data_IF_802948999853
#
_entry.id   IF_802948999853
#
_cell.length_a   1.000
_cell.length_b   1.000
_cell.length_c   1.000
_cell.angle_alpha   90.00
_cell.angle_beta   90.00
_cell.angle_gamma   90.00
#
_symmetry.space_group_name_H-M   'P 1'
#
loop_
_entity.id
_entity.type
_entity.pdbx_description
1 polymer ?
#
# COMPACT_ATOMS: atom_id res chain seq x y z
N UNK A 1 14.08 -21.87 0.68
CA UNK A 1 12.26 -21.45 0.19
C UNK A 1 12.89 -20.13 -0.20
N UNK A 2 13.60 -18.88 1.20
CA UNK A 2 13.65 -17.44 0.88
C UNK A 2 14.69 -17.36 -0.59
N UNK A 3 15.70 -17.96 -0.61
CA UNK A 3 16.78 -17.77 -1.63
C UNK A 3 15.70 -17.79 -2.98
N UNK A 4 15.06 -19.42 -2.97
CA UNK A 4 14.15 -19.61 -4.40
C UNK A 4 13.46 -18.35 -4.59
N UNK A 5 12.59 -17.96 -3.31
CA UNK A 5 11.48 -16.67 -4.12
C UNK A 5 12.03 -15.89 -3.91
N UNK A 6 13.19 -14.90 -3.84
CA UNK A 6 14.38 -14.17 -3.66
C UNK A 6 14.56 -14.71 -5.86
N UNK A 7 15.00 -15.11 -5.81
CA UNK A 7 15.23 -15.65 -7.18
C UNK A 7 14.74 -15.23 -8.62
N UNK A 8 13.20 -16.11 -8.28
CA UNK A 8 12.43 -15.99 -8.83
C UNK A 8 11.74 -14.57 -8.91
N UNK A 9 11.47 -13.56 -8.09
CA UNK A 9 11.13 -12.19 -7.65
C UNK A 9 12.17 -11.33 -8.97
N UNK A 10 13.37 -11.62 -9.01
CA UNK A 10 14.30 -11.03 -9.69
C UNK A 10 14.55 -11.39 -10.90
N UNK A 11 14.37 -12.57 -11.73
CA UNK A 11 14.01 -13.55 -12.97
C UNK A 11 12.86 -12.58 -13.87
N UNK A 12 11.99 -12.13 -13.27
CA UNK A 12 10.81 -11.75 -13.83
C UNK A 12 10.70 -10.66 -14.07
N UNK A 13 10.87 -10.27 -15.76
CA UNK A 13 10.85 -8.35 -16.40
C UNK A 13 9.44 -8.08 -15.61
N UNK A 14 8.40 -8.77 -15.89
CA UNK A 14 7.22 -7.90 -14.99
C UNK A 14 6.84 -7.42 -13.59
N UNK A 15 7.89 -8.26 -12.78
CA UNK A 15 8.33 -7.82 -11.30
C UNK A 15 8.91 -6.19 -11.45
N UNK A 16 10.10 -6.03 -12.06
CA UNK A 16 10.72 -4.82 -12.58
C UNK A 16 9.31 -3.50 -13.18
N UNK A 17 9.26 -3.88 -13.80
CA UNK A 17 7.88 -3.13 -14.51
C UNK A 17 7.18 -2.64 -13.32
N UNK A 18 6.46 -3.20 -12.95
CA UNK A 18 5.21 -3.37 -12.22
C UNK A 18 5.50 -2.36 -10.63
N UNK A 19 7.13 -2.95 -10.56
CA UNK A 19 7.60 -2.17 -9.03
C UNK A 19 8.06 -0.58 -9.87
N UNK A 20 8.67 -0.45 -11.05
CA UNK A 20 8.86 0.88 -11.47
C UNK A 20 7.83 1.83 -11.41
N UNK A 21 6.52 0.99 -12.31
CA UNK A 21 5.29 1.70 -12.41
C UNK A 21 4.56 2.17 -10.81
N UNK A 22 4.79 1.36 -9.85
CA UNK A 22 4.45 1.69 -8.49
C UNK A 22 5.38 2.83 -8.32
N UNK A 23 6.89 2.86 -8.20
CA UNK A 23 7.77 3.79 -8.14
C UNK A 23 7.56 5.43 -8.83
N UNK A 24 6.72 5.03 -9.97
CA UNK A 24 6.68 6.24 -11.09
C UNK A 24 5.40 6.91 -10.27
N UNK A 25 4.02 6.09 -10.26
CA UNK A 25 2.77 6.24 -9.68
C UNK A 25 3.06 7.06 -8.41
N UNK A 26 3.71 6.89 -7.70
CA UNK A 26 4.13 7.21 -6.13
C UNK A 26 4.43 8.35 -6.02
N UNK A 27 5.59 8.89 -7.22
CA UNK A 27 6.50 10.14 -7.45
C UNK A 27 5.88 11.42 -7.90
N UNK A 28 5.24 10.67 -9.32
CA UNK A 28 4.48 11.11 -10.43
C UNK A 28 3.33 12.01 -9.88
N UNK A 29 2.05 11.28 -8.93
CA UNK A 29 1.25 11.84 -8.47
C UNK A 29 1.13 12.57 -7.26
N UNK A 30 2.18 12.58 -6.70
CA UNK A 30 3.29 13.27 -5.70
C UNK A 30 2.86 14.75 -5.96
N UNK A 31 4.12 15.16 -6.95
CA UNK A 31 4.78 15.70 -8.03
C UNK A 31 3.55 16.79 -8.36
N UNK A 32 2.47 15.63 -8.82
CA UNK A 32 1.36 16.95 -9.80
C UNK A 32 0.43 17.35 -8.46
N UNK A 33 -0.04 16.52 -7.35
CA UNK A 33 -0.32 17.46 -6.14
C UNK A 33 0.14 18.54 -5.85
N UNK A 34 1.58 18.48 -5.68
CA UNK A 34 2.07 19.43 -4.95
C UNK A 34 2.10 20.53 -5.87
N UNK A 35 1.72 20.18 -7.21
CA UNK A 35 2.10 21.61 -8.54
C UNK A 35 0.65 22.04 -8.83
N UNK A 36 -0.15 21.14 -8.75
CA UNK A 36 -1.45 21.69 -8.42
C UNK A 36 -1.82 22.69 -7.31
N UNK A 37 -1.41 22.09 -6.00
CA UNK A 37 -1.23 23.33 -4.87
C UNK A 37 -1.26 24.38 -5.17
N UNK A 38 0.51 24.50 -5.57
CA UNK A 38 1.40 25.85 -5.89
C UNK A 38 -0.07 26.97 -6.87
N UNK A 39 -0.05 25.86 -7.83
CA UNK A 39 -0.81 26.83 -9.25
C UNK A 39 -2.54 27.06 -8.60
N UNK A 40 -2.62 26.28 -7.95
CA UNK A 40 -3.56 27.03 -7.13
C UNK A 40 -3.61 28.36 -5.86
N UNK A 41 -2.63 28.90 -5.62
CA UNK A 41 -2.38 29.73 -4.95
C UNK A 41 -2.69 31.25 -5.31
N UNK A 42 -4.22 32.07 -4.49
CA UNK A 42 -4.10 32.82 -5.09
C UNK A 42 -5.43 32.78 -5.64
N UNK A 43 -6.10 31.82 -5.83
CA UNK A 43 -7.41 31.91 -6.42
C UNK A 43 -8.46 31.23 -5.51
N UNK A 44 -9.96 32.47 -5.93
CA UNK A 44 -10.96 32.21 -4.71
C UNK A 44 -11.18 31.19 -4.95
N UNK A 45 -11.52 30.14 -5.78
CA UNK A 45 -12.12 28.33 -5.52
C UNK A 45 -10.76 27.92 -4.83
N UNK A 46 -9.96 28.30 -4.02
CA UNK A 46 -9.13 27.34 -3.50
C UNK A 46 -9.97 26.10 -2.66
N UNK A 47 -9.67 24.89 -3.22
CA UNK A 47 -10.61 23.67 -1.92
C UNK A 47 -10.19 23.71 -1.30
N UNK A 48 -11.14 23.48 -0.01
CA UNK A 48 -10.84 23.15 1.01
C UNK A 48 -10.10 22.21 1.90
N UNK A 49 -10.13 20.65 0.78
CA UNK A 49 -9.16 20.02 0.75
C UNK A 49 -7.46 20.35 0.91
N UNK A 50 -7.52 21.24 0.17
CA UNK A 50 -5.86 21.99 0.44
C UNK A 50 -6.14 22.68 1.26
N UNK A 51 -6.44 23.41 2.10
CA UNK A 51 -6.34 24.73 3.06
C UNK A 51 -5.17 23.79 4.55
N UNK A 52 -5.79 22.46 4.20
CA UNK A 52 -4.73 21.82 5.65
C UNK A 52 -3.78 21.26 4.93
N UNK A 53 -3.52 21.08 3.64
CA UNK A 53 -2.05 20.83 2.82
C UNK A 53 -0.61 20.77 3.35
N UNK A 54 -0.12 19.53 3.32
CA UNK A 54 1.37 19.95 3.67
C UNK A 54 2.49 19.05 2.88
N UNK A 55 3.76 19.62 2.87
CA UNK A 55 4.58 19.19 2.12
C UNK A 55 4.36 17.45 2.28
N UNK A 56 4.08 16.80 3.03
CA UNK A 56 3.95 15.33 3.36
C UNK A 56 2.91 15.08 2.50
N UNK A 57 1.67 15.53 3.05
CA UNK A 57 0.60 14.96 2.35
C UNK A 57 0.75 15.21 0.46
N UNK A 58 1.00 15.87 0.58
CA UNK A 58 0.98 16.47 -0.89
C UNK A 58 2.03 15.45 -1.84
N UNK A 59 2.93 15.09 -1.05
CA UNK A 59 4.15 14.54 -1.88
C UNK A 59 3.73 12.89 -1.52
N UNK A 60 2.97 12.44 -0.25
CA UNK A 60 2.35 10.91 -0.66
C UNK A 60 1.40 11.00 -1.17
N UNK A 61 0.39 11.83 -1.92
CA UNK A 61 -0.47 11.49 -2.84
C UNK A 61 -0.69 10.56 -3.52
N UNK A 62 0.22 10.21 -4.32
CA UNK A 62 0.55 9.17 -4.78
C UNK A 62 0.58 7.52 -4.57
N UNK A 63 0.91 7.59 -2.92
CA UNK A 63 0.70 6.33 -2.38
C UNK A 63 -0.44 5.71 -2.91
N UNK A 64 -2.17 6.25 -2.91
CA UNK A 64 -2.95 5.62 -3.23
C UNK A 64 -3.51 4.99 -4.95
N UNK A 65 -1.86 5.55 -5.20
CA UNK A 65 -1.81 4.65 -6.58
C UNK A 65 -0.98 3.34 -6.44
N UNK A 66 0.13 3.89 -6.02
CA UNK A 66 1.10 2.90 -5.73
C UNK A 66 0.61 1.80 -4.85
N UNK A 67 -0.17 1.73 -3.91
CA UNK A 67 -0.82 0.86 -3.20
C UNK A 67 -1.50 -0.31 -4.23
N UNK A 68 -1.84 0.26 -5.33
CA UNK A 68 -2.78 -0.84 -6.09
C UNK A 68 -1.63 -1.96 -6.99
N UNK A 69 -0.63 -0.72 -7.57
CA UNK A 69 0.68 -1.42 -8.62
C UNK A 69 1.50 -2.63 -7.64
N UNK A 70 1.41 -2.17 -6.17
CA UNK A 70 2.17 -3.30 -5.42
C UNK A 70 1.38 -4.59 -5.13
N UNK A 71 0.00 -4.23 -4.36
CA UNK A 71 -0.71 -5.11 -4.05
C UNK A 71 -0.96 -6.12 -5.50
N UNK A 72 -1.55 -5.22 -6.91
CA UNK A 72 -1.52 -5.95 -7.48
C UNK A 72 -0.34 -7.14 -8.16
N UNK A 73 0.67 -6.18 -7.73
CA UNK A 73 2.07 -7.28 -8.23
C UNK A 73 2.21 -8.82 -6.96
N UNK A 74 1.71 -7.98 -5.61
CA UNK A 74 1.86 -9.02 -4.80
C UNK A 74 0.62 -10.39 -5.13
N UNK A 75 -0.36 -10.09 -5.69
CA UNK A 75 -1.35 -10.91 -6.00
C UNK A 75 -0.57 -11.72 -7.21
N UNK A 76 -0.31 -11.25 -8.33
CA UNK A 76 0.59 -11.42 -9.38
C UNK A 76 1.60 -12.94 -9.09
N UNK A 77 2.44 -12.56 -8.16
CA UNK A 77 3.31 -13.51 -7.44
C UNK A 77 2.78 -14.71 -6.90
N UNK A 78 2.11 -14.68 -6.56
CA UNK A 78 1.25 -16.09 -5.79
C UNK A 78 0.09 -16.60 -7.09
N UNK A 79 -0.94 -16.03 -7.20
CA UNK A 79 -2.01 -16.46 -7.82
C UNK A 79 -1.21 -16.98 -9.23
N UNK A 80 -0.51 -16.27 -10.14
CA UNK A 80 0.54 -16.54 -11.16
C UNK A 80 0.75 -17.90 -11.13
N UNK A 81 1.04 -18.58 -10.02
CA UNK A 81 1.97 -19.69 -9.79
C UNK A 81 0.50 -20.63 -10.00
N UNK A 82 -0.59 -20.39 -9.42
CA UNK A 82 -1.99 -21.28 -9.36
C UNK A 82 -2.04 -21.46 -10.77
N UNK A 83 -2.19 -20.27 -11.68
CA UNK A 83 -2.70 -20.38 -13.00
C UNK A 83 -1.75 -20.90 -13.78
N UNK A 84 -0.01 -20.92 -13.79
CA UNK A 84 0.59 -21.58 -14.44
C UNK A 84 0.62 -23.06 -13.87
N UNK A 85 0.38 -23.25 -12.94
CA UNK A 85 0.55 -25.30 -12.82
C UNK A 85 1.87 -25.12 -11.78
N UNK A 86 2.44 -24.15 -11.83
CA UNK A 86 3.80 -23.98 -10.95
C UNK A 86 4.28 -24.15 -9.81
N UNK A 87 2.72 -23.76 -8.80
CA UNK A 87 2.72 -24.22 -7.48
C UNK A 87 2.90 -26.03 -6.89
N UNK A 88 2.56 -26.80 -8.24
CA UNK A 88 2.53 -28.21 -7.87
C UNK A 88 3.97 -28.53 -8.01
N UNK A 89 5.01 -27.53 -8.58
CA UNK A 89 6.54 -28.08 -8.51
C UNK A 89 7.43 -27.59 -7.42
N UNK A 90 6.47 -26.42 -7.08
CA UNK A 90 6.87 -25.61 -5.66
C UNK A 90 6.62 -26.44 -4.32
N UNK A 91 5.35 -26.85 -4.30
CA UNK A 91 5.18 -27.84 -3.67
C UNK A 91 5.24 -29.25 -3.80
N UNK A 92 5.86 -29.38 -4.62
CA UNK A 92 6.45 -31.04 -4.37
C UNK A 92 8.07 -30.84 -3.86
N UNK A 93 8.93 -30.06 -4.30
CA UNK A 93 9.77 -29.42 -3.99
C UNK A 93 10.33 -29.35 -2.45
N UNK A 94 9.16 -28.45 -1.92
CA UNK A 94 8.63 -28.35 -0.44
C UNK A 94 7.46 -29.01 -0.09
N UNK A 95 7.65 -29.75 0.71
CA UNK A 95 6.68 -30.89 1.31
C UNK A 95 5.68 -29.98 2.39
N UNK A 96 6.34 -29.02 3.06
CA UNK A 96 5.52 -28.47 4.22
C UNK A 96 4.92 -27.03 3.33
N UNK A 97 4.01 -26.86 2.75
CA UNK A 97 2.79 -25.69 2.31
C UNK A 97 3.15 -24.67 3.12
N UNK A 98 3.10 -24.61 4.31
CA UNK A 98 3.26 -22.80 5.16
C UNK A 98 4.73 -22.16 4.90
N UNK A 99 5.71 -22.67 5.07
CA UNK A 99 6.86 -22.14 4.92
C UNK A 99 7.17 -21.35 3.31
N UNK A 100 6.02 -22.00 2.58
CA UNK A 100 6.52 -21.08 1.01
C UNK A 100 5.57 -20.10 1.01
N UNK A 101 4.41 -19.71 1.79
CA UNK A 101 3.57 -18.75 2.03
C UNK A 101 4.21 -17.93 2.63
N UNK A 102 5.03 -18.03 3.91
CA UNK A 102 5.36 -16.85 4.98
C UNK A 102 7.01 -16.32 3.81
N UNK A 103 7.51 -17.70 3.37
CA UNK A 103 8.65 -17.13 2.85
C UNK A 103 8.08 -16.20 1.09
N UNK A 104 7.22 -16.79 0.56
CA UNK A 104 6.74 -15.54 -0.62
C UNK A 104 5.88 -13.98 -0.19
N UNK A 105 5.52 -13.95 1.26
CA UNK A 105 5.21 -13.28 1.40
C UNK A 105 6.06 -11.80 2.31
N UNK A 106 7.18 -12.67 2.86
CA UNK A 106 8.19 -11.92 3.69
C UNK A 106 8.76 -11.24 2.12
N UNK A 107 9.43 -12.29 1.25
CA UNK A 107 10.62 -11.74 0.97
C UNK A 107 9.53 -10.87 -0.37
N UNK A 108 8.30 -10.58 -0.68
CA UNK A 108 7.57 -9.61 -1.69
C UNK A 108 7.61 -8.25 -0.25
N UNK A 109 7.02 -8.80 0.67
CA UNK A 109 6.81 -7.81 1.60
C UNK A 109 7.72 -6.74 1.97
N UNK A 110 9.14 -7.28 1.92
CA UNK A 110 10.16 -6.50 2.12
C UNK A 110 10.21 -5.46 1.05
N UNK A 111 10.04 -6.36 -0.35
CA UNK A 111 10.92 -5.44 -1.32
C UNK A 111 9.78 -4.76 -1.86
N UNK A 112 8.69 -4.70 -1.33
CA UNK A 112 7.12 -3.45 -1.82
C UNK A 112 8.15 -2.41 -0.06
N UNK A 113 8.27 -2.68 0.63
CA UNK A 113 8.67 -1.93 1.97
C UNK A 113 10.11 -0.96 1.40
N UNK A 114 10.99 -1.46 0.96
CA UNK A 114 11.77 -1.11 0.51
C UNK A 114 11.72 0.31 -0.71
N UNK A 115 10.97 -0.61 -1.42
CA UNK A 115 10.72 -0.05 -2.68
C UNK A 115 10.05 1.94 -2.16
N UNK A 116 8.69 1.13 -1.36
CA UNK A 116 8.14 2.29 -1.13
C UNK A 116 8.40 2.95 -0.08
N UNK A 117 9.40 3.25 0.60
CA UNK A 117 10.29 3.39 1.52
C UNK A 117 10.75 4.64 0.83
N UNK A 118 12.10 4.09 -0.10
CA UNK A 118 12.61 4.93 -1.06
C UNK A 118 11.57 6.06 -2.10
N UNK A 119 10.86 5.19 -2.53
CA UNK A 119 10.05 6.17 -3.23
C UNK A 119 9.08 7.06 -2.51
N UNK A 120 8.86 7.31 -1.06
CA UNK A 120 7.87 8.31 -0.59
C UNK A 120 9.43 9.20 -0.26
N UNK A 121 10.90 9.02 0.30
CA UNK A 121 11.77 9.46 0.12
C UNK A 121 11.96 10.87 -0.84
N UNK A 122 12.10 10.06 -2.21
CA UNK A 122 11.72 10.71 -3.36
C UNK A 122 11.01 11.83 -3.79
N UNK A 123 9.87 11.28 -3.53
CA UNK A 123 8.40 12.22 -3.47
C UNK A 123 8.84 13.21 -3.40
N UNK A 124 9.14 13.02 -1.35
CA UNK A 124 9.65 14.35 -0.20
C UNK A 124 10.38 15.20 -1.02
N UNK A 125 11.37 14.27 -1.06
CA UNK A 125 12.48 15.41 -1.38
C UNK A 125 12.37 16.18 -2.86
N UNK A 126 11.67 15.70 -4.18
CA UNK A 126 10.74 16.84 -5.11
C UNK A 126 9.80 17.59 -4.98
N UNK A 127 9.10 16.92 -3.85
CA UNK A 127 7.61 17.89 -3.54
C UNK A 127 8.13 18.76 -2.84
N UNK A 128 8.56 18.73 -1.67
CA UNK A 128 9.14 19.82 -0.98
C UNK A 128 9.84 20.45 -1.57
N UNK A 129 10.62 20.59 -2.30
CA UNK A 129 10.93 21.41 -3.62
C UNK A 129 9.75 22.47 -3.97
N UNK A 130 9.11 21.68 -4.45
CA UNK A 130 7.79 22.50 -5.56
C UNK A 130 7.02 23.53 -4.40
N UNK A 131 7.02 22.81 -3.17
CA UNK A 131 6.08 24.02 -2.37
C UNK A 131 6.92 24.89 -1.12
N UNK A 132 7.77 24.71 -2.01
CA UNK A 132 8.80 25.71 -1.08
C UNK A 132 8.57 27.49 -0.80
N UNK A 133 8.95 28.15 0.01
CA UNK A 133 8.04 29.52 0.48
C UNK A 133 6.49 29.22 -0.11
N UNK A 134 5.92 28.18 0.43
CA UNK A 134 4.45 28.02 0.54
C UNK A 134 4.06 27.77 2.09
N UNK A 135 2.82 28.13 2.52
CA UNK A 135 2.45 27.63 3.76
C UNK A 135 2.50 26.10 4.17
N UNK A 136 2.38 25.45 3.12
CA UNK A 136 2.70 24.13 3.29
C UNK A 136 4.24 23.33 3.21
N UNK A 137 5.03 24.63 3.23
CA UNK A 137 6.66 24.16 3.05
C UNK A 137 6.96 23.65 4.20
N UNK A 138 7.61 22.46 4.44
CA UNK A 138 8.28 21.39 5.19
C UNK A 138 9.95 20.81 5.08
N UNK A 139 10.59 21.16 6.12
CA UNK A 139 11.72 20.01 6.02
C UNK A 139 12.06 19.00 6.56
N UNK A 140 12.77 18.01 5.91
CA UNK A 140 12.99 16.91 6.80
C UNK A 140 13.39 16.45 8.26
N UNK A 141 14.06 17.65 8.60
CA UNK A 141 13.72 18.20 10.01
C UNK A 141 12.35 18.30 10.89
N UNK A 142 11.48 18.79 10.13
CA UNK A 142 10.04 18.97 10.99
C UNK A 142 9.52 17.98 11.44
N UNK A 143 9.23 17.83 12.70
CA UNK A 143 8.92 16.91 13.81
C UNK A 143 7.69 16.02 12.82
N UNK A 144 7.59 14.69 12.90
CA UNK A 144 7.14 13.84 12.24
C UNK A 144 6.94 13.33 11.07
N UNK A 145 7.68 13.84 10.00
CA UNK A 145 8.29 13.86 8.46
C UNK A 145 8.81 12.74 8.16
N UNK A 146 9.70 12.12 8.84
CA UNK A 146 10.78 11.12 8.46
C UNK A 146 9.80 10.06 9.09
N UNK A 147 8.96 9.76 10.54
CA UNK A 147 7.52 8.62 10.65
C UNK A 147 7.29 8.64 9.56
N UNK A 148 5.87 9.95 8.73
CA UNK A 148 5.40 9.80 8.02
C UNK A 148 6.13 8.95 6.66
N UNK A 149 7.16 9.66 6.39
CA UNK A 149 7.92 8.79 5.56
C UNK A 149 7.93 7.16 5.60
N UNK A 150 8.45 7.01 6.33
CA UNK A 150 8.53 5.26 6.67
C UNK A 150 7.14 4.30 6.53
N UNK A 151 6.29 5.18 7.83
CA UNK A 151 5.19 4.75 7.28
C UNK A 151 4.50 4.58 6.59
N UNK A 152 4.67 5.19 5.51
CA UNK A 152 3.91 4.92 3.99
C UNK A 152 4.71 4.26 3.26
N UNK A 153 6.20 3.75 3.33
CA UNK A 153 7.00 2.28 3.24
C UNK A 153 6.55 1.37 3.55
N UNK A 154 6.33 1.71 5.27
CA UNK A 154 5.81 0.21 5.86
C UNK A 154 3.99 0.05 5.58
N UNK A 155 3.49 1.13 5.40
CA UNK A 155 2.45 0.69 4.70
C UNK A 155 1.99 -0.16 3.07
N UNK A 156 2.88 0.39 2.77
CA UNK A 156 3.20 -0.43 0.67
C UNK A 156 3.77 -1.33 1.25
N UNK A 157 4.77 -1.92 2.04
CA UNK A 157 5.09 -3.20 2.01
C UNK A 157 4.30 -4.48 2.40
N UNK A 158 3.15 -3.84 3.72
CA UNK A 158 2.04 -4.40 4.46
C UNK A 158 0.79 -4.68 2.88
N UNK A 159 0.68 -4.22 2.12
CA UNK A 159 -0.55 -4.09 0.86
C UNK A 159 0.23 -4.57 0.56
N UNK A 160 1.30 -4.96 -0.03
CA UNK A 160 2.08 -6.31 -0.61
C UNK A 160 1.80 -7.31 -0.18
N UNK A 161 2.05 -7.46 0.97
CA UNK A 161 1.69 -8.83 2.15
C UNK A 161 0.35 -9.40 1.65
N UNK A 162 -0.61 -8.52 1.76
CA UNK A 162 -2.33 -8.58 1.84
C UNK A 162 -2.39 -9.36 0.38
N UNK A 163 -1.62 -8.13 -0.62
CA UNK A 163 -1.75 -8.87 -1.98
C UNK A 163 -1.36 -10.53 -2.56
N UNK A 164 -0.33 -10.62 -1.76
CA UNK A 164 0.10 -12.24 -1.93
C UNK A 164 -0.75 -12.96 -1.02
N UNK A 165 -1.29 -12.62 -0.17
CA UNK A 165 -2.19 -13.77 1.05
C UNK A 165 -3.54 -13.65 0.29
N UNK A 166 -4.01 -12.67 -0.29
CA UNK A 166 -5.18 -12.19 -1.18
C UNK A 166 -5.53 -13.58 -2.73
N UNK A 167 -3.87 -13.40 -2.99
CA UNK A 167 -3.69 -14.75 -4.41
C UNK A 167 -3.13 -15.81 -3.92
N UNK A 168 -3.01 -16.06 -2.67
CA UNK A 168 -2.61 -17.40 -2.36
C UNK A 168 -4.11 -18.27 -1.93
N UNK A 169 -5.40 -17.29 -0.65
CA UNK A 169 -6.12 -17.10 -0.69
C UNK A 169 -7.53 -17.30 -1.71
N UNK A 170 -7.35 -16.77 -3.04
CA UNK A 170 -8.39 -16.87 -3.91
C UNK A 170 -8.06 -17.93 -4.99
N UNK A 171 -6.44 -18.08 -5.54
CA UNK A 171 -5.93 -18.93 -6.35
C UNK A 171 -6.78 -18.23 -7.51
N UNK A 172 -6.74 -17.25 -7.67
CA UNK A 172 -7.36 -16.41 -8.82
C UNK A 172 -6.70 -14.97 -9.28
N UNK A 173 -6.31 -14.79 -10.12
CA UNK A 173 -5.87 -13.52 -10.64
C UNK A 173 -6.47 -12.05 -10.15
N UNK A 174 -7.98 -12.47 -11.22
CA UNK A 174 -8.63 -11.71 -11.22
C UNK A 174 -9.78 -11.24 -9.38
N UNK A 175 -9.69 -12.58 -9.19
CA UNK A 175 -10.50 -12.72 -7.76
C UNK A 175 -9.44 -11.65 -7.08
N UNK A 176 -8.01 -12.07 -7.15
CA UNK A 176 -7.56 -11.30 -6.19
C UNK A 176 -7.42 -9.95 -6.20
N UNK A 177 -7.08 -9.53 -7.58
CA UNK A 177 -7.40 -8.02 -7.87
C UNK A 177 -8.15 -7.48 -7.46
N UNK A 178 -9.53 -7.86 -7.82
CA UNK A 178 -10.84 -7.41 -7.72
C UNK A 178 -11.03 -7.60 -5.98
N UNK A 179 -10.92 -8.22 -5.18
CA UNK A 179 -11.02 -8.00 -3.56
C UNK A 179 -9.88 -7.06 -3.69
N UNK A 180 -9.14 -6.63 -3.73
CA UNK A 180 -7.73 -5.90 -3.53
C UNK A 180 -8.46 -4.88 -3.32
N UNK A 181 -8.79 -4.10 -4.85
CA UNK A 181 -9.73 -2.95 -5.37
C UNK A 181 -10.46 -2.79 -4.64
N UNK A 182 -11.73 -3.52 -4.25
CA UNK A 182 -13.05 -3.55 -3.72
C UNK A 182 -12.39 -2.96 -1.95
N UNK A 183 -11.59 -3.47 -1.64
CA UNK A 183 -11.16 -3.50 -0.16
C UNK A 183 -10.51 -2.21 0.20
N UNK A 184 -9.70 -1.58 -0.46
CA UNK A 184 -8.68 -0.21 -0.60
C UNK A 184 -9.39 1.10 -0.91
N UNK A 185 -10.39 0.83 -2.42
CA UNK A 185 -11.14 1.43 -3.00
C UNK A 185 -12.34 1.90 -2.99
N UNK A 186 -13.14 0.92 -2.97
CA UNK A 186 -14.78 0.68 -3.30
C UNK A 186 -15.28 1.47 -2.31
N UNK A 187 -14.99 -0.15 -1.20
CA UNK A 187 -15.42 0.27 0.40
C UNK A 187 -15.61 1.22 0.57
N UNK A 188 -14.38 2.27 0.98
CA UNK A 188 -14.15 3.39 1.58
C UNK A 188 -14.78 4.71 0.37
N UNK A 189 -15.16 4.37 -0.79
CA UNK A 189 -15.55 5.56 -1.36
C UNK A 189 -17.14 5.04 -1.05
N UNK A 190 -17.70 3.84 -0.75
CA UNK A 190 -19.37 3.79 -0.59
C UNK A 190 -19.40 4.24 0.87
N UNK A 191 -18.49 4.31 1.75
CA UNK A 191 -19.06 4.85 2.94
C UNK A 191 -18.59 6.14 3.19
N UNK A 192 -18.38 6.70 2.36
CA UNK A 192 -18.27 8.41 2.47
C UNK A 192 -20.05 8.62 1.87
N UNK A 193 -20.55 7.77 1.58
CA UNK A 193 -21.96 8.02 0.89
C UNK A 193 -23.31 8.03 1.98
N UNK A 194 -22.28 6.97 2.82
CA UNK A 194 -23.00 6.97 4.44
C UNK A 194 -23.30 7.90 5.13
N UNK A 195 -24.50 7.83 6.02
CA UNK A 195 -24.54 8.79 7.38
C UNK A 195 -23.41 9.23 8.07
N UNK A 196 -22.92 10.27 8.71
CA UNK A 196 -21.77 10.74 9.25
C UNK A 196 -21.69 9.63 10.66
N UNK A 197 -22.32 9.71 10.97
CA UNK A 197 -22.44 8.39 12.22
C UNK A 197 -21.68 7.43 11.88
N UNK A 198 -22.15 6.77 10.59
CA UNK A 198 -21.27 5.41 10.10
C UNK A 198 -19.98 5.61 10.16
N UNK A 199 -19.73 6.83 9.17
CA UNK A 199 -18.26 7.22 8.13
C UNK A 199 -17.32 7.38 9.71
N UNK A 200 -18.03 8.00 10.92
CA UNK A 200 -17.04 7.89 12.08
C UNK A 200 -16.75 6.67 12.82
N UNK A 201 -18.04 5.83 12.88
CA UNK A 201 -17.61 4.50 13.03
C UNK A 201 -17.16 3.52 12.89
N UNK A 202 -16.72 3.99 11.36
CA UNK A 202 -16.57 2.46 10.81
C UNK A 202 -15.39 2.81 9.40
N UNK A 203 -15.32 4.00 9.37
CA UNK A 203 -14.66 4.78 8.37
C UNK A 203 -12.95 4.25 9.00
N UNK A 204 -12.99 5.08 9.71
CA UNK A 204 -11.36 4.37 10.24
C UNK A 204 -10.51 3.45 10.51
N UNK A 205 -11.47 2.65 10.73
CA UNK A 205 -11.09 1.24 10.55
C UNK A 205 -11.01 0.21 9.36
N UNK A 206 -11.32 1.10 8.07
CA UNK A 206 -11.32 0.39 6.86
C UNK A 206 -9.54 -0.01 6.48
N UNK A 207 -9.38 -0.91 5.68
CA UNK A 207 -8.07 -1.24 5.58
C UNK A 207 -6.91 0.35 5.33
N UNK A 208 -7.79 0.75 3.85
CA UNK A 208 -7.09 2.11 3.22
C UNK A 208 -6.40 3.27 4.29
N UNK A 209 -8.09 3.47 5.08
CA UNK A 209 -8.40 4.77 6.12
C UNK A 209 -7.01 4.38 7.10
N UNK A 210 -7.20 3.15 7.91
CA UNK A 210 -6.15 2.86 8.36
C UNK A 210 -5.05 2.76 8.53
N UNK A 211 -4.60 2.42 7.05
CA UNK A 211 -3.04 2.23 6.20
C UNK A 211 -2.69 4.05 6.24
N UNK A 212 -3.60 4.82 5.94
CA UNK A 212 -3.33 6.42 5.61
C UNK A 212 -2.69 7.03 6.90
N UNK A 213 -3.67 6.35 8.24
CA UNK A 213 -3.28 7.50 9.08
C UNK A 213 -1.86 6.92 9.73
N UNK A 214 -1.38 5.43 9.19
CA UNK A 214 -0.35 5.40 9.45
C UNK A 214 1.30 6.48 9.21
N UNK A 215 0.87 7.45 8.22
CA UNK A 215 1.71 8.16 7.78
C UNK A 215 1.01 9.44 7.75
N UNK A 216 -0.29 9.79 8.14
CA UNK A 216 -0.38 11.16 8.27
C UNK A 216 0.11 11.66 9.53
N UNK A 217 0.45 12.98 9.43
CA UNK A 217 1.07 14.17 9.94
C UNK A 217 0.36 14.05 11.38
N UNK A 218 -1.21 14.68 11.08
CA UNK A 218 -2.20 15.64 11.93
C UNK A 218 -2.94 13.97 12.01
N UNK A 219 -3.72 14.24 13.25
CA UNK A 219 -4.61 13.23 13.21
C UNK A 219 -6.13 14.07 14.02
N UNK A 220 -7.29 13.73 13.37
CA UNK A 220 -8.48 14.47 13.86
C UNK A 220 -9.06 13.28 14.75
N UNK A 221 -10.21 13.90 15.32
CA UNK A 221 -11.25 13.54 16.48
C UNK A 221 -12.16 11.76 15.01
N UNK A 222 -11.99 11.98 13.57
CA UNK A 222 -12.04 11.21 13.01
C UNK A 222 -11.18 9.95 11.84
N UNK A 223 -10.08 10.69 12.64
CA UNK A 223 -9.03 9.82 11.84
C UNK A 223 -8.29 8.76 13.59
N UNK A 224 -7.44 7.48 13.03
CA UNK A 224 -6.68 6.72 13.63
C UNK A 224 -5.58 7.35 14.08
N UNK A 225 -4.88 7.63 15.64
CA UNK A 225 -3.75 7.58 16.21
C UNK A 225 -2.59 6.71 14.88
N UNK A 226 -2.14 7.30 14.42
CA UNK A 226 -0.73 6.85 13.71
C UNK A 226 -0.80 4.59 14.44
N UNK A 227 -0.52 4.60 15.15
CA UNK A 227 -0.05 3.83 15.87
C UNK A 227 -1.26 2.91 16.18
N UNK A 228 -2.32 3.08 16.10
CA UNK A 228 -3.65 2.61 15.97
C UNK A 228 -4.16 1.96 14.75
N UNK A 229 -3.79 3.10 14.04
CA UNK A 229 -3.88 2.99 12.29
C UNK A 229 -3.07 1.28 12.15
N UNK A 230 -1.51 1.41 12.34
CA UNK A 230 -0.66 0.32 12.59
C UNK A 230 -1.35 -1.06 12.98
N UNK A 231 -1.94 -0.86 14.10
CA UNK A 231 -2.43 -2.24 14.94
C UNK A 231 -3.55 -2.82 13.84
N UNK A 232 -4.43 -2.32 13.58
CA UNK A 232 -5.69 -1.93 12.73
C UNK A 232 -5.16 -2.70 11.12
N UNK A 233 -4.10 -1.83 10.91
CA UNK A 233 -3.92 -2.70 9.33
C UNK A 233 -3.15 -3.82 9.55
N UNK A 234 -2.44 -4.07 10.21
CA UNK A 234 -1.77 -5.31 10.71
C UNK A 234 -3.00 -6.34 11.28
N UNK A 235 -4.43 -5.98 11.56
CA UNK A 235 -4.80 -6.88 11.94
C UNK A 235 -5.67 -7.31 10.62
N UNK A 236 -5.82 -6.51 9.83
CA UNK A 236 -5.90 -6.97 8.77
C UNK A 236 -5.13 -8.04 7.78
N UNK A 237 -4.20 -7.46 7.84
CA UNK A 237 -2.66 -8.30 7.38
C UNK A 237 -2.66 -10.00 7.61
N UNK A 238 -3.21 -9.89 8.87
CA UNK A 238 -3.28 -11.36 10.27
C UNK A 238 -3.96 -11.86 9.22
N UNK A 239 -5.72 -11.37 9.46
CA UNK A 239 -6.42 -11.65 8.95
C UNK A 239 -6.31 -12.50 7.42
N UNK A 240 -5.98 -11.91 6.23
CA UNK A 240 -5.63 -12.22 4.69
C UNK A 240 -4.77 -13.36 4.99
N UNK A 241 -3.77 -13.46 5.87
CA UNK A 241 -2.57 -14.09 5.72
C UNK A 241 -3.25 -15.87 6.47
N UNK A 242 -3.96 -15.65 7.47
CA UNK A 242 -4.70 -16.56 8.34
C UNK A 242 -5.37 -17.55 7.49
N UNK A 243 -6.10 -16.85 6.86
CA UNK A 243 -7.50 -17.03 5.77
C UNK A 243 -6.42 -18.26 4.73
N UNK A 244 -5.25 -17.33 3.89
CA UNK A 244 -4.90 -17.88 3.10
C UNK A 244 -3.76 -18.95 3.61
N UNK A 245 -3.23 -18.94 4.50
CA UNK A 245 -2.75 -20.25 5.34
C UNK A 245 -4.07 -21.55 5.67
N UNK A 246 -5.11 -21.36 6.29
CA UNK A 246 -6.44 -22.15 6.14
C UNK A 246 -6.53 -22.65 5.50
N UNK A 247 -6.80 -21.89 3.81
CA UNK A 247 -6.97 -22.42 2.96
C UNK A 247 -5.71 -23.16 1.71
N UNK A 248 -4.68 -23.07 2.54
CA UNK A 248 -3.46 -24.16 1.78
C UNK A 248 -3.39 -25.01 2.53
N UNK A 249 -3.54 -25.22 3.73
CA UNK A 249 -3.67 -26.53 4.48
C UNK A 249 -4.89 -27.20 4.38
N UNK A 250 -5.78 -26.77 3.61
CA UNK A 250 -7.18 -27.78 3.78
C UNK A 250 -7.62 -28.56 2.30
N UNK A 251 -6.91 -27.36 1.21
CA UNK A 251 -7.36 -27.54 0.26
C UNK A 251 -6.48 -28.59 -0.59
N UNK A 252 -6.46 -29.61 -1.43
CA UNK A 252 -5.91 -29.90 -2.42
C UNK A 252 -5.03 -29.06 -3.68
N UNK A 253 -3.79 -29.27 -4.23
CA UNK A 253 -3.71 -28.23 -5.21
C UNK A 253 -3.56 -29.01 -6.61
#
# INVERSE_FOLDING_TARGET
>A
VLSSEWAKLWSLRSTWITLGLGLLFLVAFGLIAANHYTSGLGSPHRDRDFATATAVSLSLFGTNFAQLALGVLGVLVTAGEYSTGMIRSTLAAVPRRLPVLWSKAAVFGLVALVVGTFGAFVAFGFGSGIVSGTPAAMGLTHPGVVRSLLGAGLYLGLVGVIGTALGALLRSVAGGISVLVASLMLVPGLISLLPSSWQGNIGPYLPSNAGESMFALTHDSTTLAPGAGLLVFLSWTVLALAGAAYRLVRSDV
#
